data_IF_246673564081
#
_entry.id   IF_246673564081
#
_cell.length_a   1.000
_cell.length_b   1.000
_cell.length_c   1.000
_cell.angle_alpha   90.00
_cell.angle_beta   90.00
_cell.angle_gamma   90.00
#
_symmetry.space_group_name_H-M   'P 1'
#
loop_
_entity.id
_entity.type
_entity.pdbx_description
1 polymer ?
#
# COMPACT_ATOMS: atom_id res chain seq x y z
N UNK A 1 18.75 -30.57 22.30
CA UNK A 1 19.12 -30.69 20.95
C UNK A 1 18.71 -28.74 20.82
N UNK A 2 19.33 -27.93 20.62
CA UNK A 2 18.87 -26.62 20.49
C UNK A 2 18.80 -26.53 19.17
N UNK A 3 18.01 -26.62 18.43
CA UNK A 3 17.65 -26.60 17.00
C UNK A 3 19.05 -25.07 16.35
N UNK A 4 19.54 -24.73 15.77
CA UNK A 4 19.96 -23.24 15.59
C UNK A 4 19.67 -23.11 13.76
N UNK A 5 18.87 -22.03 13.54
CA UNK A 5 18.42 -21.64 12.66
C UNK A 5 19.42 -20.28 11.85
N UNK A 6 19.38 -20.48 10.77
CA UNK A 6 20.42 -19.12 9.98
C UNK A 6 19.29 -18.13 9.21
N UNK A 7 18.50 -16.94 9.53
CA UNK A 7 18.15 -15.94 8.49
C UNK A 7 18.56 -15.83 7.50
N UNK A 8 18.21 -15.27 6.32
CA UNK A 8 18.51 -14.90 5.10
C UNK A 8 17.42 -14.04 4.69
N UNK A 9 17.48 -12.45 4.70
CA UNK A 9 16.74 -11.42 4.14
C UNK A 9 17.43 -10.97 2.47
N UNK A 10 16.01 -11.14 2.20
CA UNK A 10 16.38 -10.24 0.40
C UNK A 10 14.89 -9.12 0.55
N UNK A 11 15.94 -7.66 -0.37
CA UNK A 11 15.83 -6.77 -0.25
C UNK A 11 15.02 -6.08 1.26
N UNK A 12 15.37 -6.28 2.42
CA UNK A 12 15.26 -5.34 3.29
C UNK A 12 16.07 -4.63 3.41
N UNK A 13 16.25 -3.14 3.79
CA UNK A 13 17.53 -2.37 4.01
C UNK A 13 17.37 -1.76 5.62
N UNK A 14 17.75 -2.22 6.26
CA UNK A 14 17.59 -1.56 7.55
C UNK A 14 17.86 -0.11 7.71
N UNK A 15 17.22 0.52 8.21
CA UNK A 15 17.12 2.08 8.80
C UNK A 15 16.43 2.41 10.04
N UNK A 16 17.52 2.48 10.93
CA UNK A 16 17.87 3.12 11.82
C UNK A 16 18.47 3.54 13.17
N UNK A 17 19.56 3.98 13.04
CA UNK A 17 20.55 4.23 14.28
C UNK A 17 19.48 4.45 15.62
N UNK A 18 19.66 3.41 16.79
CA UNK A 18 19.63 3.57 17.80
C UNK A 18 18.05 2.97 18.09
N UNK A 19 17.30 2.30 17.09
CA UNK A 19 16.48 1.32 18.05
C UNK A 19 17.23 -0.11 18.07
N UNK A 20 15.57 -0.54 18.64
CA UNK A 20 16.63 -1.95 18.83
C UNK A 20 16.13 -3.06 18.23
N UNK A 21 15.14 -2.29 16.72
CA UNK A 21 14.89 -2.75 15.43
C UNK A 21 15.43 -2.24 14.51
N UNK A 22 15.20 -3.19 13.17
CA UNK A 22 14.95 -2.01 11.81
C UNK A 22 13.72 -2.36 11.21
N UNK A 23 13.18 -1.35 10.47
CA UNK A 23 12.32 -1.59 9.61
C UNK A 23 12.61 -1.49 8.13
N UNK A 24 11.38 -2.19 7.79
CA UNK A 24 11.23 -2.64 6.49
C UNK A 24 11.07 -1.80 5.19
N UNK A 25 11.69 -1.32 4.73
CA UNK A 25 11.09 -0.38 3.61
C UNK A 25 10.85 -1.21 2.28
N UNK A 26 11.73 -1.86 1.95
CA UNK A 26 11.65 -3.13 0.92
C UNK A 26 9.75 -3.48 0.93
N UNK A 27 9.14 -3.51 -0.38
CA UNK A 27 7.70 -3.67 -0.75
C UNK A 27 7.66 -4.89 -1.20
N UNK A 28 8.84 -6.28 -0.95
CA UNK A 28 8.80 -7.50 -1.49
C UNK A 28 10.01 -8.16 -0.70
N UNK A 29 9.76 -7.74 0.37
CA UNK A 29 10.90 -8.31 1.59
C UNK A 29 10.42 -9.92 1.86
N UNK A 30 11.58 -11.16 1.53
CA UNK A 30 11.24 -12.59 1.97
C UNK A 30 12.17 -12.60 3.14
N UNK A 31 11.73 -13.50 3.61
CA UNK A 31 12.54 -14.06 4.96
C UNK A 31 12.50 -15.13 4.83
N UNK A 32 14.03 -15.88 5.12
CA UNK A 32 13.77 -17.25 4.90
C UNK A 32 14.69 -17.64 6.27
N UNK A 33 13.92 -19.24 6.56
CA UNK A 33 14.94 -19.44 7.60
C UNK A 33 15.51 -20.66 6.92
N UNK A 34 16.90 -20.98 7.52
CA UNK A 34 17.36 -21.93 6.87
C UNK A 34 18.38 -22.94 7.89
N UNK A 35 18.61 -24.36 7.77
CA UNK A 35 19.27 -25.12 8.23
C UNK A 35 20.60 -25.11 8.48
N UNK A 36 21.30 -24.68 9.54
CA UNK A 36 22.50 -24.04 9.85
C UNK A 36 23.77 -25.52 8.94
N UNK A 37 23.03 -26.35 9.31
CA UNK A 37 23.98 -27.66 8.82
C UNK A 37 23.33 -28.39 7.28
N UNK A 38 22.87 -28.18 6.90
CA UNK A 38 22.34 -28.70 5.64
C UNK A 38 22.05 -27.58 4.64
N UNK A 39 22.17 -26.34 4.97
CA UNK A 39 21.77 -25.29 3.84
C UNK A 39 20.05 -25.28 3.52
N UNK A 40 19.25 -26.24 3.86
CA UNK A 40 17.73 -26.45 3.59
C UNK A 40 17.11 -25.14 3.86
N UNK A 41 15.98 -24.99 3.07
CA UNK A 41 14.87 -23.29 3.24
C UNK A 41 14.16 -24.39 4.17
N UNK A 42 14.11 -24.10 5.44
CA UNK A 42 12.87 -24.60 6.02
C UNK A 42 11.41 -24.35 5.87
N UNK A 43 11.52 -22.71 5.72
CA UNK A 43 10.20 -22.30 6.02
C UNK A 43 10.55 -20.67 4.95
N UNK A 44 9.85 -20.44 4.06
CA UNK A 44 10.04 -18.85 4.05
C UNK A 44 8.79 -18.36 4.01
N UNK A 45 8.63 -17.09 4.22
CA UNK A 45 7.57 -15.97 4.46
C UNK A 45 7.97 -14.03 4.12
N UNK A 46 6.87 -13.89 3.41
CA UNK A 46 6.72 -12.42 3.11
C UNK A 46 6.67 -11.45 4.14
N UNK A 47 7.63 -10.38 4.55
CA UNK A 47 7.46 -9.78 5.53
C UNK A 47 6.61 -8.37 4.99
N UNK A 48 5.44 -8.00 5.35
CA UNK A 48 5.26 -6.37 5.24
C UNK A 48 6.08 -5.58 5.11
N UNK A 49 5.74 -4.41 4.33
CA UNK A 49 6.08 -3.05 4.17
C UNK A 49 5.96 -2.34 5.26
N UNK A 50 7.20 -1.81 5.95
CA UNK A 50 6.53 -1.00 7.39
C UNK A 50 6.83 -2.14 8.70
N UNK A 51 6.96 -3.33 8.43
CA UNK A 51 7.10 -3.90 9.88
C UNK A 51 8.55 -3.66 10.55
N UNK A 52 8.28 -4.59 11.70
CA UNK A 52 9.94 -4.30 12.42
C UNK A 52 10.35 -5.59 12.50
N UNK A 53 11.82 -5.34 12.38
CA UNK A 53 12.70 -6.94 12.25
C UNK A 53 13.48 -6.70 13.96
N UNK A 54 13.00 -7.59 14.37
CA UNK A 54 13.75 -7.76 15.58
C UNK A 54 15.31 -8.48 15.71
N UNK A 55 15.54 -9.10 14.52
CA UNK A 55 16.78 -10.18 13.85
C UNK A 55 17.44 -9.46 12.96
N UNK A 56 18.94 -9.57 12.70
CA UNK A 56 19.65 -9.12 11.91
C UNK A 56 20.21 -10.68 10.81
N UNK A 57 19.96 -9.90 9.35
CA UNK A 57 20.24 -11.27 8.32
C UNK A 57 21.78 -12.08 8.98
N UNK A 58 21.64 -13.55 8.76
CA UNK A 58 22.47 -14.37 9.17
C UNK A 58 22.70 -14.91 10.54
N UNK A 59 21.61 -13.79 11.63
CA UNK A 59 21.51 -14.36 12.86
C UNK A 59 20.66 -15.84 13.01
N UNK A 60 21.20 -16.34 14.09
CA UNK A 60 20.35 -17.72 14.80
C UNK A 60 19.38 -17.75 15.80
N UNK A 61 18.37 -18.26 15.15
CA UNK A 61 17.03 -18.20 15.51
C UNK A 61 16.54 -19.39 16.40
N UNK A 62 15.98 -19.35 17.48
CA UNK A 62 15.08 -20.39 18.31
C UNK A 62 13.82 -20.62 17.99
N UNK A 63 12.86 -21.63 17.82
CA UNK A 63 11.71 -21.89 17.71
C UNK A 63 11.04 -20.70 19.12
N UNK A 64 9.93 -20.18 18.26
CA UNK A 64 9.09 -19.20 19.49
C UNK A 64 10.02 -18.07 19.59
N UNK A 65 10.73 -17.61 19.17
CA UNK A 65 11.52 -16.23 19.05
C UNK A 65 10.63 -15.11 18.30
N UNK A 66 10.01 -14.33 18.70
CA UNK A 66 9.32 -13.31 17.63
C UNK A 66 10.73 -12.63 16.53
N UNK A 67 10.59 -12.96 15.34
CA UNK A 67 11.52 -11.96 14.34
C UNK A 67 10.98 -10.91 13.75
N UNK A 68 9.74 -10.68 13.50
CA UNK A 68 9.10 -9.87 13.10
C UNK A 68 7.64 -9.09 13.92
N UNK A 69 7.16 -7.79 13.76
CA UNK A 69 5.54 -7.54 14.12
C UNK A 69 5.28 -6.23 13.07
N UNK A 70 4.14 -6.85 12.96
CA UNK A 70 3.76 -5.29 12.05
C UNK A 70 2.14 -5.21 12.27
N UNK A 71 2.25 -3.59 11.94
CA UNK A 71 0.26 -3.33 12.61
C UNK A 71 -0.46 -4.25 11.42
N UNK A 72 -1.56 -5.07 11.65
CA UNK A 72 -2.36 -5.60 10.93
C UNK A 72 -3.22 -4.60 10.37
N UNK A 73 -4.02 -3.45 11.19
CA UNK A 73 -4.58 -2.66 10.92
C UNK A 73 -4.55 -1.40 10.57
N UNK A 74 -3.46 -0.91 10.24
CA UNK A 74 -2.49 0.10 9.32
C UNK A 74 -2.11 -0.13 8.61
N UNK A 75 -1.95 0.25 7.08
CA UNK A 75 -0.89 0.41 6.10
C UNK A 75 -0.02 1.75 6.49
N UNK A 76 1.07 1.67 6.02
CA UNK A 76 2.14 2.84 6.50
C UNK A 76 2.57 3.36 5.35
N UNK A 77 2.84 4.76 4.82
CA UNK A 77 3.68 5.45 3.95
C UNK A 77 5.03 5.80 4.92
N UNK A 78 6.22 5.39 4.72
CA UNK A 78 7.25 5.44 5.14
C UNK A 78 8.41 6.49 3.91
N UNK A 79 9.21 7.31 4.86
CA UNK A 79 10.15 7.69 4.04
C UNK A 79 11.11 7.05 3.43
N UNK A 80 11.37 6.80 2.60
CA UNK A 80 12.87 5.82 2.23
C UNK A 80 14.08 7.02 2.14
N UNK A 81 13.91 8.05 2.30
CA UNK A 81 14.82 9.19 2.46
C UNK A 81 15.36 10.12 3.43
N UNK A 82 15.94 10.86 4.25
CA UNK A 82 16.28 12.21 4.97
C UNK A 82 15.82 13.24 4.27
N UNK A 83 15.45 14.15 4.49
CA UNK A 83 15.00 15.45 3.57
C UNK A 83 13.99 16.04 4.61
N UNK A 84 14.11 17.04 4.15
CA UNK A 84 12.20 18.10 4.49
C UNK A 84 10.90 18.19 3.74
N UNK A 85 10.17 17.96 4.80
CA UNK A 85 8.97 17.46 4.42
C UNK A 85 8.45 19.04 3.72
N UNK A 86 7.69 19.11 2.53
CA UNK A 86 7.10 19.98 1.73
C UNK A 86 5.83 19.33 1.59
N UNK A 87 4.46 19.93 1.86
CA UNK A 87 3.42 19.75 1.11
C UNK A 87 2.91 20.17 -0.02
N UNK A 88 2.31 19.69 -1.07
CA UNK A 88 1.73 19.83 -1.99
C UNK A 88 -0.15 19.44 -2.24
N UNK A 89 -0.73 20.76 -2.85
CA UNK A 89 -2.06 20.48 -2.57
C UNK A 89 -2.95 19.62 -1.55
N UNK A 90 -2.22 20.01 -0.29
CA UNK A 90 -2.53 19.56 1.30
C UNK A 90 -3.12 21.25 1.82
N UNK A 91 -4.87 21.34 1.70
CA UNK A 91 -5.87 22.26 2.13
C UNK A 91 -6.66 22.38 2.86
N UNK A 92 -6.83 22.81 4.28
CA UNK A 92 -7.37 22.40 4.98
C UNK A 92 -8.99 22.84 4.29
N UNK A 93 -9.80 22.39 4.79
CA UNK A 93 -11.60 22.18 3.97
C UNK A 93 -11.94 21.73 3.16
N UNK A 94 -10.04 21.69 2.36
CA UNK A 94 -10.59 21.42 0.59
C UNK A 94 -10.19 19.72 0.40
N UNK A 95 -8.72 19.61 1.00
CA UNK A 95 -8.51 18.27 0.71
C UNK A 95 -7.73 17.27 1.98
N UNK A 96 -7.95 18.09 2.93
CA UNK A 96 -7.98 17.38 4.36
C UNK A 96 -8.61 17.97 5.38
N UNK A 97 -9.24 17.39 6.25
CA UNK A 97 -9.83 17.94 7.92
C UNK A 97 -9.38 17.55 9.01
N UNK A 98 -9.16 18.46 10.08
CA UNK A 98 -8.81 18.02 11.26
C UNK A 98 -10.12 17.47 11.93
N UNK A 99 -9.38 15.99 12.40
CA UNK A 99 -10.75 15.00 13.10
C UNK A 99 -9.66 14.94 14.41
N UNK A 100 -10.70 15.17 15.55
CA UNK A 100 -9.90 14.63 16.61
C UNK A 100 -10.62 13.47 17.26
N UNK A 101 -9.62 12.67 17.59
CA UNK A 101 -10.09 11.31 18.01
C UNK A 101 -10.43 11.19 19.71
N UNK A 102 -11.64 10.74 19.56
CA UNK A 102 -12.40 10.38 20.99
C UNK A 102 -11.13 10.09 21.55
N UNK A 103 -10.83 8.70 21.56
CA UNK A 103 -9.75 7.88 22.31
C UNK A 103 -8.63 8.37 23.00
N UNK A 104 -8.24 9.49 22.23
CA UNK A 104 -6.62 9.73 22.16
C UNK A 104 -6.93 10.99 22.62
N UNK A 105 -8.03 11.87 21.76
CA UNK A 105 -8.01 13.18 22.17
C UNK A 105 -6.91 13.97 21.51
N UNK A 106 -6.14 13.24 20.47
CA UNK A 106 -5.57 14.39 19.87
C UNK A 106 -5.74 14.70 18.39
N UNK A 107 -5.39 15.40 17.46
CA UNK A 107 -6.38 15.69 16.58
C UNK A 107 -5.25 16.04 15.89
N UNK A 108 -6.01 14.92 14.13
CA UNK A 108 -5.48 14.36 13.41
C UNK A 108 -5.93 14.77 12.02
N UNK A 109 -4.85 15.28 11.13
CA UNK A 109 -5.13 15.54 10.03
C UNK A 109 -5.78 14.02 8.48
N UNK A 110 -6.99 14.52 8.43
CA UNK A 110 -7.73 13.19 7.38
C UNK A 110 -7.39 13.54 6.38
N UNK A 111 -7.53 13.06 5.70
CA UNK A 111 -7.51 13.30 3.54
C UNK A 111 -8.24 13.25 3.60
N UNK A 112 -9.69 14.16 3.04
CA UNK A 112 -10.84 14.31 2.72
C UNK A 112 -10.93 14.05 0.56
N UNK A 113 -11.68 13.49 0.22
CA UNK A 113 -12.39 13.21 -1.17
C UNK A 113 -12.13 14.75 -1.24
N UNK A 114 -11.24 15.21 -2.47
CA UNK A 114 -11.08 16.59 -3.07
C UNK A 114 -12.42 16.87 -3.92
N UNK A 115 -13.27 18.14 -4.03
CA UNK A 115 -14.18 18.52 -5.00
C UNK A 115 -13.17 18.95 -5.98
N UNK A 116 -12.84 19.09 -6.16
CA UNK A 116 -11.10 19.38 -7.32
C UNK A 116 -10.69 18.42 -7.67
N UNK A 117 -11.30 17.56 -8.57
CA UNK A 117 -10.33 16.12 -8.69
C UNK A 117 -8.61 16.60 -9.11
N UNK A 118 -8.58 17.90 -10.09
CA UNK A 118 -7.04 18.13 -9.96
C UNK A 118 -6.30 18.40 -9.03
N UNK A 119 -6.35 18.32 -7.86
CA UNK A 119 -5.57 18.48 -6.82
C UNK A 119 -5.96 18.00 -5.84
N UNK A 120 -4.67 16.33 -6.15
CA UNK A 120 -4.14 15.10 -5.13
C UNK A 120 -3.46 15.50 -4.35
N UNK A 121 -3.39 15.21 -2.90
CA UNK A 121 -2.84 15.69 -1.74
C UNK A 121 -1.38 14.71 -2.19
N UNK A 122 -0.20 15.75 -1.90
CA UNK A 122 1.28 14.99 -2.41
C UNK A 122 2.00 15.36 -1.09
N UNK A 123 2.77 14.59 -0.16
CA UNK A 123 4.20 15.13 0.14
C UNK A 123 5.23 14.96 -0.41
N UNK A 124 6.33 16.08 -0.40
CA UNK A 124 6.99 15.62 -0.86
C UNK A 124 8.49 15.84 -0.39
N UNK A 125 9.70 15.15 -0.09
CA UNK A 125 10.76 15.13 0.57
C UNK A 125 11.61 16.14 -0.63
N UNK A 126 12.36 16.61 0.14
CA UNK A 126 13.50 17.90 -0.41
C UNK A 126 14.64 17.73 0.65
N UNK A 127 15.84 17.64 -0.26
CA UNK A 127 17.20 17.68 -0.05
C UNK A 127 17.34 19.54 1.16
N UNK A 128 18.86 19.19 1.74
CA UNK A 128 18.98 20.42 2.34
C UNK A 128 19.22 21.88 1.34
N UNK A 129 19.18 21.72 -0.15
CA UNK A 129 19.26 22.60 -1.11
C UNK A 129 17.72 23.00 -1.75
N UNK A 130 16.58 22.51 -1.14
CA UNK A 130 15.34 22.11 -1.37
C UNK A 130 15.04 21.90 -2.85
N UNK A 131 16.01 20.71 -3.30
CA UNK A 131 15.65 19.87 -4.56
C UNK A 131 14.71 18.58 -3.79
N UNK A 132 13.55 18.51 -4.90
CA UNK A 132 13.27 17.32 -4.82
C UNK A 132 13.56 16.20 -4.95
N UNK A 133 13.93 14.76 -3.93
CA UNK A 133 14.21 13.75 -3.86
C UNK A 133 13.14 12.86 -4.37
N UNK A 134 12.05 12.36 -3.44
CA UNK A 134 10.77 11.86 -3.74
C UNK A 134 9.51 12.31 -3.52
N UNK A 135 8.37 11.49 -4.05
CA UNK A 135 7.44 12.61 -3.46
C UNK A 135 6.10 11.30 -3.81
N UNK A 136 5.47 11.66 -2.69
CA UNK A 136 4.46 10.26 -1.90
C UNK A 136 2.76 10.84 -2.10
N UNK A 137 2.16 10.05 -3.25
CA UNK A 137 0.88 10.42 -3.37
C UNK A 137 -0.22 9.81 -2.07
N UNK A 138 -0.65 10.58 -1.56
CA UNK A 138 -1.42 10.02 -0.40
C UNK A 138 -2.90 10.06 -0.38
N UNK A 139 -3.31 8.74 -0.60
CA UNK A 139 -5.35 8.16 -0.12
C UNK A 139 -5.50 8.59 0.25
N UNK A 140 -7.05 9.17 -0.24
CA UNK A 140 -8.47 9.43 0.51
C UNK A 140 -8.68 8.36 2.27
N UNK A 141 -8.89 8.87 2.89
CA UNK A 141 -8.91 8.24 4.19
C UNK A 141 -7.77 8.27 5.20
N UNK A 142 -6.59 8.95 4.53
CA UNK A 142 -5.39 8.30 5.02
C UNK A 142 -4.89 9.79 6.57
N UNK A 143 -4.18 8.94 7.25
CA UNK A 143 -4.19 10.32 8.20
C UNK A 143 -2.33 10.81 8.50
N UNK A 144 -2.73 11.75 8.06
CA UNK A 144 -1.14 12.54 8.14
C UNK A 144 -0.27 12.92 9.46
N UNK A 145 0.78 11.83 9.84
CA UNK A 145 1.56 11.99 10.91
C UNK A 145 2.27 13.00 11.25
N UNK A 146 3.17 13.51 9.98
CA UNK A 146 4.01 14.92 9.49
C UNK A 146 3.54 16.20 9.82
N UNK A 147 4.48 17.24 10.30
CA UNK A 147 4.07 18.46 9.42
C UNK A 147 5.06 19.15 8.19
N UNK A 148 4.41 20.62 7.82
CA UNK A 148 5.10 20.60 6.75
C UNK A 148 6.40 21.88 7.56
N UNK A 149 7.65 21.28 7.14
CA UNK A 149 9.51 21.94 6.99
C UNK A 149 9.55 21.12 8.29
N UNK A 150 8.85 19.62 8.67
CA UNK A 150 9.34 18.76 9.64
C UNK A 150 10.81 17.89 8.85
N UNK A 151 11.72 18.02 9.67
CA UNK A 151 12.83 16.70 9.50
C UNK A 151 12.30 15.76 9.26
N UNK A 152 12.67 14.83 8.44
CA UNK A 152 12.50 13.05 8.54
C UNK A 152 13.68 12.81 7.97
N UNK A 153 14.07 11.41 9.08
CA UNK A 153 14.83 10.45 8.66
C UNK A 153 14.54 9.85 8.05
N UNK A 154 15.09 8.39 7.47
CA UNK A 154 14.84 7.06 6.19
C UNK A 154 14.05 6.62 7.54
N UNK A 155 13.10 5.67 7.14
CA UNK A 155 12.10 4.84 7.62
C UNK A 155 10.98 5.95 8.54
N UNK A 156 11.11 6.91 8.79
CA UNK A 156 10.44 7.88 9.41
C UNK A 156 8.80 8.04 8.85
N UNK A 157 7.62 7.75 9.69
CA UNK A 157 6.21 7.52 9.60
C UNK A 157 5.55 9.09 8.66
N UNK A 158 5.68 9.05 7.35
CA UNK A 158 4.62 9.83 6.79
C UNK A 158 3.38 9.87 7.62
N UNK A 159 2.43 9.18 6.71
CA UNK A 159 0.97 8.43 6.87
C UNK A 159 0.55 7.29 6.98
N UNK A 160 -0.28 7.19 7.97
CA UNK A 160 -1.11 5.82 8.22
C UNK A 160 -2.16 5.95 7.20
N UNK A 161 -2.77 4.41 6.98
CA UNK A 161 -3.58 4.49 5.98
C UNK A 161 -4.80 3.12 6.55
N UNK A 162 -5.56 3.70 7.28
CA UNK A 162 -6.60 2.71 8.40
C UNK A 162 -6.44 1.23 7.03
N UNK A 163 -6.66 0.15 7.38
CA UNK A 163 -7.16 -1.10 6.40
C UNK A 163 -8.57 -0.43 7.25
N UNK A 164 -9.64 -0.17 6.36
CA UNK A 164 -11.00 -0.10 6.52
C UNK A 164 -11.34 -1.89 6.51
N UNK A 165 -11.31 -2.28 7.81
CA UNK A 165 -11.88 -3.72 7.85
C UNK A 165 -13.73 -3.58 7.60
N UNK A 166 -14.14 -4.22 6.30
CA UNK A 166 -15.47 -4.00 5.93
C UNK A 166 -15.89 -2.50 5.42
N UNK A 167 -14.90 -1.42 5.04
CA UNK A 167 -15.53 -0.46 4.91
C UNK A 167 -14.89 0.21 3.56
N UNK A 168 -14.40 -0.14 2.64
CA UNK A 168 -13.77 0.21 1.68
C UNK A 168 -14.96 1.45 1.23
N UNK A 169 -14.78 2.53 1.04
CA UNK A 169 -15.59 3.65 0.43
C UNK A 169 -16.04 3.66 -0.67
N UNK A 170 -16.69 2.17 -0.86
CA UNK A 170 -17.44 1.52 -1.93
C UNK A 170 -19.08 2.43 -2.01
N UNK A 171 -19.02 3.69 -2.85
CA UNK A 171 -20.15 4.55 -2.88
C UNK A 171 -21.48 3.60 -3.32
N UNK A 172 -21.27 2.82 -4.04
CA UNK A 172 -21.96 1.45 -4.56
C UNK A 172 -21.87 0.28 -3.66
N UNK A 173 -21.79 -0.25 -2.47
CA UNK A 173 -21.89 -1.31 -1.55
C UNK A 173 -23.26 -1.77 -1.73
N UNK A 174 -23.26 -2.94 -1.00
CA UNK A 174 -24.89 -3.23 -1.16
C UNK A 174 -25.43 -3.72 -2.15
N UNK A 175 -27.31 -3.42 -2.02
CA UNK A 175 -27.86 -3.91 -3.23
C UNK A 175 -27.84 -3.23 -4.27
N UNK A 176 -27.35 -2.18 -4.44
CA UNK A 176 -26.55 -1.51 -6.15
C UNK A 176 -25.76 -2.32 -6.83
N UNK A 177 -25.01 -2.70 -5.62
CA UNK A 177 -23.32 -3.99 -6.12
C UNK A 177 -23.70 -4.53 -6.68
N UNK A 178 -24.66 -5.60 -5.81
CA UNK A 178 -25.29 -6.86 -6.28
C UNK A 178 -25.51 -7.11 -7.21
N UNK A 179 -26.76 -5.91 -7.69
CA UNK A 179 -27.57 -6.15 -9.22
C UNK A 179 -26.24 -5.70 -10.44
N UNK A 180 -25.30 -5.02 -10.14
CA UNK A 180 -23.96 -4.68 -11.04
C UNK A 180 -23.41 -6.43 -10.98
N UNK A 181 -23.26 -6.98 -10.74
CA UNK A 181 -22.71 -8.47 -10.24
C UNK A 181 -23.11 -9.39 -10.38
N UNK A 182 -24.53 -9.49 -10.17
CA UNK A 182 -25.09 -10.44 -11.01
C UNK A 182 -25.77 -10.26 -12.35
N UNK A 183 -26.27 -9.31 -12.90
CA UNK A 183 -26.00 -8.70 -14.12
C UNK A 183 -25.20 -8.18 -14.90
N UNK A 184 -23.96 -8.57 -14.10
CA UNK A 184 -22.62 -8.59 -14.72
C UNK A 184 -22.24 -7.17 -16.26
N UNK A 185 -23.02 -6.08 -14.92
CA UNK A 185 -23.03 -4.60 -15.35
C UNK A 185 -21.43 -3.71 -15.07
N UNK A 186 -21.40 -3.04 -16.02
CA UNK A 186 -19.76 -2.22 -15.61
C UNK A 186 -20.12 -1.50 -14.62
N UNK A 187 -19.29 -1.15 -12.94
CA UNK A 187 -19.64 0.01 -12.88
C UNK A 187 -19.47 1.51 -13.29
N UNK A 188 -20.07 2.35 -12.86
CA UNK A 188 -19.73 3.68 -12.97
C UNK A 188 -18.45 4.08 -13.06
N UNK A 189 -17.79 4.03 -12.55
CA UNK A 189 -16.25 4.40 -11.71
C UNK A 189 -15.70 3.14 -11.63
N UNK A 190 -14.89 2.37 -12.67
CA UNK A 190 -14.30 1.16 -13.00
C UNK A 190 -13.13 1.33 -12.15
N UNK A 191 -12.67 0.50 -11.15
CA UNK A 191 -10.82 0.37 -11.32
C UNK A 191 -10.29 -0.05 -12.10
N UNK A 192 -9.20 0.27 -12.55
CA UNK A 192 -8.22 0.10 -13.30
C UNK A 192 -7.18 -1.07 -12.37
N UNK A 193 -7.28 -2.46 -12.72
CA UNK A 193 -6.82 -3.57 -12.03
C UNK A 193 -5.82 -4.11 -12.77
N UNK A 194 -4.50 -4.88 -12.02
CA UNK A 194 -3.28 -5.11 -12.50
C UNK A 194 -3.56 -6.73 -13.14
N UNK A 195 -3.95 -7.30 -14.58
CA UNK A 195 -3.76 -8.58 -14.87
C UNK A 195 -2.83 -9.19 -14.62
N UNK A 196 -1.54 -8.81 -14.30
CA UNK A 196 0.02 -9.96 -13.89
C UNK A 196 0.39 -9.28 -12.47
N UNK A 197 1.35 -10.42 -11.99
CA UNK A 197 2.20 -9.91 -10.64
C UNK A 197 2.76 -9.38 -10.94
N UNK A 198 3.24 -8.01 -10.51
CA UNK A 198 4.55 -7.48 -10.66
C UNK A 198 5.18 -6.43 -9.64
N UNK A 199 6.23 -6.00 -10.11
CA UNK A 199 6.15 -4.71 -9.71
C UNK A 199 6.36 -3.26 -10.19
N UNK A 200 5.33 -2.34 -9.51
CA UNK A 200 5.07 -1.14 -9.81
C UNK A 200 5.70 -0.40 -10.34
N UNK A 201 5.82 0.35 -11.36
CA UNK A 201 6.59 2.05 -11.69
C UNK A 201 5.77 2.76 -12.45
N UNK A 202 6.48 3.54 -12.45
CA UNK A 202 5.44 4.97 -13.10
C UNK A 202 6.58 5.41 -14.22
N UNK A 203 5.40 5.75 -15.26
CA UNK A 203 5.66 6.20 -16.69
C UNK A 203 6.78 7.71 -16.24
N UNK A 204 7.42 8.12 -17.06
CA UNK A 204 8.29 9.38 -16.66
C UNK A 204 7.36 10.73 -17.46
N UNK A 205 6.47 10.35 -18.05
CA UNK A 205 5.84 11.53 -19.03
C UNK A 205 3.58 11.32 -18.69
N UNK A 206 3.20 12.32 -18.41
CA UNK A 206 1.67 11.97 -18.61
C UNK A 206 1.38 11.84 -20.32
N UNK A 207 1.03 10.70 -20.54
CA UNK A 207 0.25 10.23 -22.27
C UNK A 207 -1.28 11.24 -22.04
N UNK A 208 -1.31 12.18 -22.76
CA UNK A 208 -2.49 12.75 -22.98
C UNK A 208 -3.99 13.22 -21.36
N UNK A 209 -3.16 13.68 -20.60
CA UNK A 209 -3.68 13.88 -19.30
C UNK A 209 -3.72 12.04 -18.61
N UNK A 210 -3.21 11.28 -18.75
CA UNK A 210 -3.28 10.48 -17.89
C UNK A 210 -1.85 9.54 -17.91
N UNK A 211 -1.98 9.56 -16.67
CA UNK A 211 -0.47 8.45 -15.55
C UNK A 211 -0.33 7.07 -15.97
N UNK A 212 0.78 7.00 -16.55
CA UNK A 212 1.12 5.61 -17.30
C UNK A 212 1.92 4.85 -16.11
N UNK A 213 1.05 3.69 -14.96
CA UNK A 213 1.60 3.06 -14.71
C UNK A 213 2.08 1.39 -15.17
N UNK A 214 3.15 0.86 -14.86
CA UNK A 214 3.56 -0.07 -15.66
C UNK A 214 4.24 -1.22 -14.66
N UNK A 215 3.19 -2.19 -15.00
CA UNK A 215 3.38 -3.30 -13.73
C UNK A 215 4.59 -4.54 -14.41
N UNK A 216 5.76 -4.72 -14.01
CA UNK A 216 6.83 -5.51 -14.55
C UNK A 216 6.65 -6.85 -13.73
N UNK A 217 6.67 -7.88 -14.57
CA UNK A 217 6.71 -8.93 -13.70
C UNK A 217 8.19 -10.12 -13.46
N UNK A 218 8.33 -10.48 -12.24
CA UNK A 218 9.22 -11.47 -12.47
C UNK A 218 10.04 -11.90 -13.67
N UNK A 219 9.29 -12.54 -14.63
CA UNK A 219 9.56 -12.96 -16.23
C UNK A 219 10.18 -12.12 -16.78
N UNK A 220 9.92 -11.10 -16.87
CA UNK A 220 9.79 -9.89 -17.65
C UNK A 220 9.10 -9.31 -18.51
N UNK A 221 7.99 -9.67 -18.09
CA UNK A 221 6.86 -8.96 -18.86
C UNK A 221 6.13 -8.03 -18.71
N UNK A 222 6.44 -7.04 -19.36
CA UNK A 222 5.34 -5.41 -19.09
C UNK A 222 3.97 -5.08 -19.34
N UNK A 223 3.17 -4.47 -18.44
CA UNK A 223 1.72 -4.35 -19.14
C UNK A 223 2.25 -2.96 -18.20
N UNK A 224 1.46 -1.60 -19.47
CA UNK A 224 1.40 -0.50 -19.02
C UNK A 224 0.16 -0.19 -18.89
N UNK A 225 -0.65 0.45 -17.98
CA UNK A 225 -1.82 1.21 -17.61
C UNK A 225 -2.06 2.40 -17.39
N UNK A 226 -2.62 3.29 -18.66
CA UNK A 226 -3.21 4.49 -18.26
C UNK A 226 -3.83 4.91 -17.08
N UNK A 227 -3.73 5.26 -16.46
CA UNK A 227 -4.87 6.41 -15.14
C UNK A 227 -5.11 7.49 -15.76
N UNK A 228 -6.42 7.73 -15.26
CA UNK A 228 -6.49 9.07 -15.51
C UNK A 228 -6.10 9.90 -14.32
N UNK A 229 -5.43 11.55 -14.40
CA UNK A 229 -5.37 12.00 -13.83
C UNK A 229 -6.52 12.74 -12.63
N UNK A 230 -7.60 12.05 -13.10
CA UNK A 230 -8.85 12.79 -12.38
C UNK A 230 -9.12 11.22 -11.11
N UNK A 231 -8.07 10.06 -10.99
CA UNK A 231 -8.55 9.19 -10.52
C UNK A 231 -7.25 8.68 -9.86
N UNK A 232 -7.65 8.44 -8.16
CA UNK A 232 -6.72 8.38 -7.26
C UNK A 232 -5.49 7.14 -7.68
N UNK A 233 -4.75 6.98 -7.35
CA UNK A 233 -3.90 5.79 -7.55
C UNK A 233 -3.00 5.23 -6.52
N UNK A 234 -3.94 4.37 -6.20
CA UNK A 234 -3.66 3.29 -4.63
C UNK A 234 -2.33 2.58 -4.66
N UNK A 235 -1.54 1.85 -5.73
CA UNK A 235 -0.49 1.80 -6.29
C UNK A 235 0.91 2.28 -5.78
N UNK A 236 1.91 2.45 -5.49
CA UNK A 236 2.98 3.18 -5.17
C UNK A 236 4.07 2.60 -5.66
N UNK A 237 5.35 3.63 -6.46
CA UNK A 237 6.10 3.09 -6.79
C UNK A 237 7.24 1.89 -6.20
N UNK A 238 7.60 1.01 -7.40
CA UNK A 238 8.17 -0.16 -6.22
C UNK A 238 7.12 -1.34 -5.89
N UNK A 239 5.90 -1.05 -5.64
CA UNK A 239 4.91 -1.67 -4.79
C UNK A 239 4.88 -3.48 -5.68
N UNK A 240 5.14 -4.32 -5.54
CA UNK A 240 4.25 -5.60 -5.66
C UNK A 240 3.25 -5.95 -5.41
N UNK A 241 2.33 -5.95 -7.10
CA UNK A 241 0.63 -6.16 -6.92
C UNK A 241 0.70 -7.59 -7.60
N UNK A 242 -0.21 -8.21 -7.15
CA UNK A 242 -0.66 -9.42 -7.56
C UNK A 242 -1.71 -9.19 -8.57
N UNK A 243 -1.98 -10.09 -9.57
CA UNK A 243 -2.94 -10.10 -10.69
C UNK A 243 -4.65 -10.34 -9.58
N UNK A 244 -4.88 -8.91 -10.11
CA UNK A 244 -6.35 -8.59 -9.61
C UNK A 244 -6.58 -7.81 -8.30
N UNK A 245 -5.10 -7.22 -8.40
CA UNK A 245 -5.06 -5.89 -7.15
C UNK A 245 -5.11 -4.81 -8.05
N UNK A 246 -6.54 -3.68 -7.76
CA UNK A 246 -6.20 -2.40 -7.78
C UNK A 246 -5.66 -1.75 -7.82
N UNK A 247 -5.05 -1.12 -9.17
CA UNK A 247 -4.30 0.16 -9.06
C UNK A 247 -4.50 1.71 -9.32
N UNK A 248 -6.04 1.58 -9.20
CA UNK A 248 -6.66 2.86 -8.93
C UNK A 248 -7.98 2.84 -8.21
N UNK A 249 -8.59 3.90 -7.54
CA UNK A 249 -10.04 3.84 -7.29
C UNK A 249 -11.01 3.62 -8.14
N UNK A 250 -12.14 2.81 -7.69
CA UNK A 250 -13.30 2.46 -8.05
C UNK A 250 -13.41 1.08 -7.91
N UNK A 251 -14.74 0.82 -8.22
CA UNK A 251 -15.14 -0.82 -8.31
C UNK A 251 -14.51 -2.14 -8.87
N UNK A 252 -13.99 -3.00 -9.04
CA UNK A 252 -13.57 -3.60 -9.98
C UNK A 252 -14.97 -4.57 -11.23
N UNK A 253 -14.53 -4.92 -12.31
CA UNK A 253 -15.72 -4.89 -13.00
C UNK A 253 -15.73 -6.80 -13.06
N UNK A 254 -16.96 -7.05 -12.81
CA UNK A 254 -17.60 -8.55 -12.76
C UNK A 254 -16.77 -9.32 -14.24
N UNK A 255 -16.54 -8.46 -15.16
CA UNK A 255 -15.24 -9.18 -16.20
C UNK A 255 -13.61 -9.38 -15.75
N UNK A 256 -13.62 -8.31 -15.42
CA UNK A 256 -11.93 -8.49 -14.92
C UNK A 256 -12.20 -9.37 -13.19
N UNK A 257 -12.94 -9.23 -12.48
CA UNK A 257 -12.78 -10.63 -11.85
C UNK A 257 -13.36 -11.87 -11.99
N UNK A 258 -13.70 -11.94 -13.43
CA UNK A 258 -13.67 -13.77 -14.03
C UNK A 258 -12.20 -13.84 -14.62
N UNK A 259 -11.71 -12.75 -15.25
CA UNK A 259 -10.92 -13.49 -16.34
C UNK A 259 -9.82 -13.49 -14.78
N UNK A 260 -9.61 -12.47 -14.37
CA UNK A 260 -8.33 -12.72 -13.56
C UNK A 260 -8.49 -13.55 -12.12
N UNK A 261 -9.59 -13.70 -11.43
CA UNK A 261 -9.28 -14.40 -10.22
C UNK A 261 -10.64 -15.55 -10.54
N UNK A 262 -11.37 -15.86 -11.80
CA UNK A 262 -11.89 -17.06 -12.00
C UNK A 262 -13.10 -16.98 -11.65
N UNK A 263 -14.09 -17.71 -12.25
CA UNK A 263 -15.35 -18.37 -11.50
C UNK A 263 -16.14 -18.17 -10.18
N UNK A 264 -14.79 -18.94 -9.38
CA UNK A 264 -15.48 -19.18 -8.46
C UNK A 264 -15.24 -17.69 -7.29
N UNK A 265 -14.36 -17.04 -7.16
CA UNK A 265 -14.00 -16.10 -7.01
C UNK A 265 -15.25 -14.84 -7.19
N UNK A 266 -15.89 -14.79 -8.50
CA UNK A 266 -17.02 -13.64 -8.88
C UNK A 266 -17.92 -14.49 -8.11
N UNK A 267 -18.35 -15.33 -7.90
CA UNK A 267 -19.23 -16.12 -6.96
C UNK A 267 -19.04 -15.59 -5.63
N UNK A 268 -18.01 -15.77 -5.23
CA UNK A 268 -17.67 -15.16 -3.95
C UNK A 268 -18.11 -14.18 -3.04
N UNK A 269 -17.73 -13.21 -4.35
CA UNK A 269 -17.65 -11.95 -4.13
C UNK A 269 -18.99 -11.11 -3.72
N UNK A 270 -19.74 -11.20 -4.76
CA UNK A 270 -21.95 -11.85 -4.68
C UNK A 270 -22.16 -12.00 -3.43
N UNK A 271 -21.91 -13.39 -2.82
CA UNK A 271 -22.29 -13.74 -1.69
C UNK A 271 -21.37 -12.85 -0.05
N UNK A 272 -20.22 -12.49 -0.46
CA UNK A 272 -19.77 -11.49 0.41
C UNK A 272 -20.51 -10.26 0.90
N UNK A 273 -21.12 -9.68 -0.33
CA UNK A 273 -21.14 -8.18 -0.54
C UNK A 273 -23.36 -8.42 0.36
N UNK A 274 -23.81 -9.91 0.01
CA UNK A 274 -25.02 -10.13 0.23
C UNK A 274 -25.15 -10.11 2.23
N UNK A 275 -23.73 -10.50 2.31
CA UNK A 275 -23.55 -10.69 3.89
C UNK A 275 -23.08 -9.76 4.41
N UNK A 276 -23.06 -8.41 3.63
CA UNK A 276 -22.77 -7.18 4.41
C UNK A 276 -23.32 -6.44 5.45
N UNK A 277 -23.08 -5.85 6.30
CA UNK A 277 -23.98 -5.38 7.16
C UNK A 277 -24.98 -4.35 6.68
N UNK A 278 -24.59 -3.35 5.53
CA UNK A 278 -24.81 -2.75 4.89
C UNK A 278 -26.34 -3.05 3.95
N UNK A 279 -26.28 -4.18 3.72
CA UNK A 279 -27.67 -5.17 2.86
C UNK A 279 -28.96 -4.55 3.48
N UNK A 280 -28.82 -4.69 5.16
CA UNK A 280 -30.63 -4.66 5.15
C UNK A 280 -30.71 -3.32 5.99
#
# INVERSE_FOLDING_TARGET
>A
TTDIYTLSLHDALPICEGKTYDIVLGRSAEMKIVDKKTGIVLTSSNIPYGANLYVKDGAAVKKGEPISDWDPYNAVILSEFEGKISFENIIEGVTFRIESDEQTGYNEKVIIESRIKTKNPVIKILDKDNVLIKTYDIPVGSHIVVEEGDKIEAGGMLVKIPRAIGKSGDITGGLPRVTELFEARNPSEPAIVSEIDGVVSFGKKLKRGNREVIVTSKTGEEKSYLIPTSKQILAQENDFVKAGTPLSEGAMTPADILAIKGPMKRSEEHTSELQSPNTI
#
